data_IF_905181494259
#
_entry.id   IF_905181494259
#
_cell.length_a   1.000
_cell.length_b   1.000
_cell.length_c   1.000
_cell.angle_alpha   90.00
_cell.angle_beta   90.00
_cell.angle_gamma   90.00
#
_symmetry.space_group_name_H-M   'P 1'
#
loop_
_entity.id
_entity.type
_entity.pdbx_description
1 polymer ?
#
# COMPACT_ATOMS: atom_id res chain seq x y z
N UNK A 1 -13.41 1.55 -4.30
CA UNK A 1 -12.60 0.41 -5.27
C UNK A 1 -12.96 -1.00 -5.21
N UNK A 2 -13.05 -1.57 -6.44
CA UNK A 2 -13.80 -2.50 -6.37
C UNK A 2 -12.88 -3.69 -7.13
N UNK A 3 -12.68 -4.79 -6.39
CA UNK A 3 -11.93 -5.73 -6.63
C UNK A 3 -12.41 -6.84 -7.46
N UNK A 4 -12.31 -7.80 -8.27
CA UNK A 4 -12.98 -8.57 -9.14
C UNK A 4 -11.80 -9.76 -9.56
N UNK A 5 -12.03 -10.88 -9.40
CA UNK A 5 -10.51 -11.85 -10.04
C UNK A 5 -10.21 -11.89 -11.31
N UNK A 6 -11.16 -11.28 -12.61
CA UNK A 6 -10.84 -10.67 -13.83
C UNK A 6 -10.90 -9.20 -14.04
N UNK A 7 -10.31 -8.43 -14.99
CA UNK A 7 -10.42 -7.25 -15.84
C UNK A 7 -12.04 -7.49 -16.01
N UNK A 8 -12.38 -6.30 -15.64
CA UNK A 8 -13.92 -5.71 -16.42
C UNK A 8 -13.99 -5.05 -17.69
N UNK A 9 -15.27 -5.80 -18.41
CA UNK A 9 -14.85 -5.18 -19.64
C UNK A 9 -15.33 -3.95 -19.86
N UNK A 10 -14.64 -3.22 -20.84
CA UNK A 10 -14.44 -1.60 -20.64
C UNK A 10 -16.13 -0.70 -20.81
N UNK A 11 -16.99 -1.57 -21.18
CA UNK A 11 -18.20 -1.02 -21.41
C UNK A 11 -18.69 -1.00 -19.25
N UNK A 12 -18.61 -2.34 -18.60
CA UNK A 12 -18.69 -1.97 -17.18
C UNK A 12 -17.75 -1.20 -16.39
N UNK A 13 -16.28 -0.94 -16.98
CA UNK A 13 -15.61 -0.01 -16.48
C UNK A 13 -16.22 1.34 -16.74
N UNK A 14 -16.69 1.51 -17.78
CA UNK A 14 -16.99 3.38 -17.74
C UNK A 14 -18.38 3.69 -17.52
N UNK A 15 -19.22 2.17 -16.97
CA UNK A 15 -20.33 2.79 -16.49
C UNK A 15 -20.08 2.90 -15.03
N UNK A 16 -18.89 2.09 -14.39
CA UNK A 16 -18.67 2.19 -12.96
C UNK A 16 -17.96 3.45 -13.01
N UNK A 17 -17.49 4.16 -13.63
CA UNK A 17 -16.53 5.53 -13.76
C UNK A 17 -17.81 6.91 -14.14
N UNK A 18 -18.52 6.48 -14.57
CA UNK A 18 -19.88 7.28 -14.63
C UNK A 18 -20.73 7.44 -13.51
N UNK A 19 -21.18 6.53 -12.86
CA UNK A 19 -21.63 6.05 -11.52
C UNK A 19 -20.97 6.84 -10.35
N UNK A 20 -19.40 6.37 -10.41
CA UNK A 20 -18.58 7.43 -9.36
C UNK A 20 -18.95 9.05 -9.45
N UNK A 21 -18.70 9.24 -10.87
CA UNK A 21 -18.57 10.78 -11.07
C UNK A 21 -20.00 11.20 -11.03
N UNK A 22 -21.29 10.92 -11.52
CA UNK A 22 -22.28 11.35 -11.03
C UNK A 22 -22.38 11.01 -9.32
N UNK A 23 -21.81 10.38 -8.54
CA UNK A 23 -22.35 9.97 -6.97
C UNK A 23 -21.45 11.50 -6.59
N UNK A 24 -20.56 12.04 -6.71
CA UNK A 24 -19.53 13.06 -6.45
C UNK A 24 -20.44 14.26 -6.61
N UNK A 25 -20.85 14.61 -7.78
CA UNK A 25 -21.65 15.53 -8.18
C UNK A 25 -22.87 15.96 -7.50
N UNK A 26 -23.60 14.82 -7.06
CA UNK A 26 -24.57 15.00 -6.75
C UNK A 26 -24.60 15.39 -5.48
N UNK A 27 -23.45 15.48 -4.71
CA UNK A 27 -22.63 15.52 -3.46
C UNK A 27 -21.88 16.43 -3.14
N UNK A 28 -21.43 17.56 -4.15
CA UNK A 28 -21.22 18.30 -4.70
C UNK A 28 -19.47 18.50 -4.04
N UNK A 29 -19.07 17.47 -4.45
CA UNK A 29 -17.92 16.83 -3.99
C UNK A 29 -16.65 16.81 -5.22
N UNK A 30 -15.78 17.54 -5.57
CA UNK A 30 -14.88 17.77 -6.81
C UNK A 30 -14.53 16.12 -7.27
N UNK A 31 -14.03 16.50 -8.78
CA UNK A 31 -13.71 15.49 -9.32
C UNK A 31 -12.04 15.53 -9.31
N UNK A 32 -11.16 14.76 -8.72
CA UNK A 32 -10.16 14.41 -8.99
C UNK A 32 -9.79 13.72 -10.03
N UNK A 33 -9.03 14.94 -10.82
CA UNK A 33 -8.51 14.52 -12.35
C UNK A 33 -7.33 14.22 -12.97
N UNK A 34 -6.47 14.27 -11.90
CA UNK A 34 -4.80 13.62 -11.62
C UNK A 34 -4.60 12.78 -12.08
N UNK A 35 -5.56 11.28 -11.51
CA UNK A 35 -5.51 9.80 -12.30
C UNK A 35 -6.61 9.76 -12.53
N UNK A 36 -6.89 8.82 -13.89
CA UNK A 36 -8.18 8.50 -14.44
C UNK A 36 -8.53 7.78 -13.53
N UNK A 37 -9.99 7.83 -13.37
CA UNK A 37 -11.14 6.97 -12.41
C UNK A 37 -10.96 5.26 -12.98
N UNK A 38 -10.74 5.04 -14.13
CA UNK A 38 -10.63 3.95 -14.59
C UNK A 38 -9.37 3.07 -13.74
N UNK A 39 -8.40 4.12 -13.65
CA UNK A 39 -7.53 3.66 -12.46
C UNK A 39 -7.63 3.19 -10.93
N UNK A 40 -8.23 4.53 -10.72
CA UNK A 40 -8.45 4.34 -8.78
C UNK A 40 -9.96 3.05 -8.37
N UNK A 41 -10.65 3.11 -9.34
CA UNK A 41 -12.11 2.43 -9.59
C UNK A 41 -11.95 0.89 -9.33
N UNK A 42 -11.11 0.59 -10.03
CA UNK A 42 -10.92 -1.36 -10.38
C UNK A 42 -9.56 -1.57 -10.15
N UNK A 43 -9.55 -2.90 -9.64
CA UNK A 43 -8.21 -3.55 -9.55
C UNK A 43 -8.48 -5.19 -9.43
N UNK A 44 -7.91 -5.99 -9.88
CA UNK A 44 -7.58 -7.13 -10.22
C UNK A 44 -7.57 -8.02 -8.68
N UNK A 45 -7.39 -9.26 -8.56
CA UNK A 45 -7.25 -10.11 -7.67
C UNK A 45 -5.28 -10.21 -7.62
N UNK A 46 -5.20 -10.27 -9.14
CA UNK A 46 -3.81 -10.28 -9.46
C UNK A 46 -2.73 -8.80 -9.01
N UNK A 47 -3.70 -7.30 -9.07
CA UNK A 47 -3.35 -6.18 -9.04
C UNK A 47 -2.81 -6.60 -7.34
N UNK A 48 -4.17 -6.75 -6.62
CA UNK A 48 -3.98 -6.75 -5.16
C UNK A 48 -3.03 -7.65 -4.74
N UNK A 49 -2.44 -8.56 -5.44
CA UNK A 49 -1.30 -9.39 -4.97
C UNK A 49 -0.06 -8.68 -5.51
N UNK A 50 -0.03 -8.52 -6.26
CA UNK A 50 1.14 -7.59 -6.92
C UNK A 50 1.03 -6.32 -6.05
N UNK A 51 0.19 -5.70 -5.37
CA UNK A 51 0.57 -4.61 -4.88
C UNK A 51 0.95 -5.11 -3.24
N UNK A 52 0.66 -6.14 -2.84
CA UNK A 52 0.81 -6.45 -0.88
C UNK A 52 2.33 -7.30 -1.22
N UNK A 53 2.65 -7.65 -2.85
CA UNK A 53 4.10 -8.21 -3.05
C UNK A 53 4.93 -6.94 -3.72
N UNK A 54 4.50 -5.55 -3.06
CA UNK A 54 5.53 -4.22 -3.09
C UNK A 54 5.97 -4.17 -4.63
N UNK A 55 5.14 -4.97 -5.53
CA UNK A 55 5.65 -4.56 -7.00
C UNK A 55 5.71 -3.34 -7.44
N UNK A 56 5.14 -2.28 -6.72
CA UNK A 56 4.83 -1.12 -7.23
C UNK A 56 6.62 -0.38 -6.91
N UNK A 57 7.20 -0.88 -6.33
CA UNK A 57 8.37 -0.07 -5.90
C UNK A 57 10.06 -1.17 -6.40
N UNK A 58 10.96 -0.35 -6.92
CA UNK A 58 12.38 -0.81 -7.18
C UNK A 58 12.96 -1.76 -6.29
N UNK A 59 13.75 -2.50 -6.93
CA UNK A 59 14.88 -2.75 -5.44
C UNK A 59 16.31 -2.21 -6.18
N UNK A 60 16.72 -2.47 -4.99
CA UNK A 60 18.05 -2.02 -5.31
C UNK A 60 19.17 -2.76 -4.31
N UNK A 61 19.72 -3.48 -4.95
CA UNK A 61 20.89 -4.74 -3.48
C UNK A 61 19.85 -4.59 -2.73
N UNK A 62 18.54 -5.43 -3.12
CA UNK A 62 17.54 -7.03 -2.19
C UNK A 62 16.69 -5.59 -1.55
N UNK A 63 17.02 -4.24 -1.60
CA UNK A 63 16.10 -3.46 -0.61
C UNK A 63 15.20 -2.57 -1.20
N UNK A 64 13.97 -2.17 -1.14
CA UNK A 64 12.91 -1.42 -1.75
C UNK A 64 13.32 -0.09 -1.57
N UNK A 65 13.41 0.47 -3.44
CA UNK A 65 13.71 1.94 -3.06
C UNK A 65 11.92 2.58 -3.63
N UNK A 66 12.32 3.52 -2.90
CA UNK A 66 10.85 4.58 -3.00
C UNK A 66 11.20 5.80 -4.21
N UNK A 67 10.67 4.93 -5.54
CA UNK A 67 10.78 6.49 -6.71
C UNK A 67 9.89 7.66 -6.04
N UNK A 68 10.61 8.76 -6.45
CA UNK A 68 9.74 10.59 -6.52
C UNK A 68 8.69 9.90 -6.94
N UNK A 69 7.71 10.96 -6.59
CA UNK A 69 5.90 10.81 -7.47
C UNK A 69 6.38 12.17 -8.51
N UNK A 70 6.29 11.17 -9.64
CA UNK A 70 6.08 12.28 -10.73
C UNK A 70 4.92 12.67 -10.99
N UNK A 71 4.37 14.21 -10.46
CA UNK A 71 3.24 14.81 -11.38
C UNK A 71 2.64 15.03 -12.86
N UNK A 72 2.82 13.75 -13.69
CA UNK A 72 2.77 13.63 -14.97
C UNK A 72 1.85 12.64 -15.37
N UNK A 73 0.37 12.67 -16.36
CA UNK A 73 -0.38 11.56 -16.60
C UNK A 73 -0.29 10.46 -16.52
N UNK A 74 1.38 10.50 -17.42
CA UNK A 74 1.78 8.97 -17.57
C UNK A 74 2.45 8.01 -16.78
N UNK A 75 2.79 8.73 -15.99
CA UNK A 75 3.35 8.07 -14.48
C UNK A 75 2.37 8.18 -13.35
N UNK A 76 1.04 8.94 -13.79
CA UNK A 76 -0.10 8.82 -12.78
C UNK A 76 -0.78 7.69 -12.85
N UNK A 77 -1.17 7.37 -14.23
CA UNK A 77 -1.57 6.16 -14.80
C UNK A 77 -1.03 5.20 -15.12
N UNK A 78 0.35 5.21 -14.31
CA UNK A 78 1.01 4.17 -14.89
C UNK A 78 1.14 2.81 -13.77
N UNK A 79 0.93 1.64 -13.77
CA UNK A 79 0.75 0.05 -13.54
C UNK A 79 1.49 0.30 -12.18
N UNK A 80 2.86 1.03 -11.79
CA UNK A 80 3.52 1.18 -10.70
C UNK A 80 2.74 1.89 -9.38
N UNK A 81 2.29 3.50 -10.34
CA UNK A 81 1.49 4.39 -9.14
C UNK A 81 0.14 3.37 -8.78
N UNK A 82 -0.69 2.96 -9.90
CA UNK A 82 -1.84 2.20 -9.69
C UNK A 82 -1.64 1.31 -8.40
N UNK A 83 -0.69 0.20 -8.37
CA UNK A 83 -0.15 -0.34 -7.26
C UNK A 83 0.13 0.36 -5.84
N UNK A 84 0.82 1.37 -5.54
CA UNK A 84 1.10 1.89 -4.76
C UNK A 84 -0.14 2.68 -4.41
N UNK A 85 -1.33 2.96 -5.31
CA UNK A 85 -3.09 3.98 -4.98
C UNK A 85 -3.54 2.76 -4.39
N UNK A 86 -3.34 1.18 -4.68
CA UNK A 86 -4.51 0.12 -4.38
C UNK A 86 -3.32 -0.54 -3.21
N UNK A 87 -2.25 -0.07 -2.42
CA UNK A 87 -1.81 -0.73 -1.52
C UNK A 87 -2.03 0.10 -0.16
N UNK A 88 -2.14 1.67 -0.53
CA UNK A 88 -2.94 2.66 0.39
C UNK A 88 -4.59 2.91 0.33
N UNK A 89 -5.12 2.27 -0.37
CA UNK A 89 -6.71 2.54 -0.37
C UNK A 89 -7.29 1.33 0.88
N UNK A 90 -5.92 -0.15 0.60
CA UNK A 90 -6.29 -1.06 1.63
C UNK A 90 -5.54 -0.62 3.00
N UNK A 91 -5.09 -0.03 2.94
CA UNK A 91 -4.09 0.59 4.42
C UNK A 91 -4.63 1.94 5.02
N UNK A 92 -5.75 2.48 4.92
CA UNK A 92 -6.13 3.94 4.95
C UNK A 92 -7.44 3.70 5.16
N UNK A 93 -8.15 4.95 6.18
CA UNK A 93 -9.71 4.53 6.55
C UNK A 93 -10.45 4.66 5.39
N UNK A 94 -11.34 3.35 5.24
CA UNK A 94 -12.01 3.20 4.26
C UNK A 94 -13.32 2.20 5.14
N UNK A 95 -14.55 2.27 4.05
CA UNK A 95 -15.37 1.24 4.58
C UNK A 95 -15.74 0.17 3.19
N UNK A 96 -15.84 -0.61 4.06
CA UNK A 96 -16.69 -1.93 3.15
C UNK A 96 -18.24 -1.81 2.93
N UNK A 97 -18.29 -2.07 1.31
CA UNK A 97 -19.65 -1.87 1.33
C UNK A 97 -20.21 -2.96 0.92
N UNK A 98 -19.55 -3.72 0.11
CA UNK A 98 -20.06 -5.11 0.05
C UNK A 98 -19.25 -6.48 -0.73
N UNK A 99 -19.52 -7.65 -0.72
CA UNK A 99 -18.55 -8.67 -1.56
C UNK A 99 -18.61 -9.76 -0.64
N UNK A 100 -17.42 -10.36 -1.03
CA UNK A 100 -16.65 -11.43 -0.02
C UNK A 100 -15.86 -10.58 1.08
N UNK A 101 -16.64 -10.60 2.37
CA UNK A 101 -15.77 -9.93 3.55
C UNK A 101 -14.57 -11.00 3.91
N UNK A 102 -14.62 -11.87 3.91
CA UNK A 102 -13.15 -12.89 4.43
C UNK A 102 -12.42 -12.80 3.40
N UNK A 103 -12.36 -13.09 1.82
CA UNK A 103 -11.74 -12.23 1.11
C UNK A 103 -10.77 -10.84 1.24
N UNK A 104 -12.01 -9.89 1.46
CA UNK A 104 -11.14 -8.35 2.08
C UNK A 104 -10.43 -8.15 3.20
N UNK A 105 -10.54 -9.29 4.19
CA UNK A 105 -9.61 -9.25 5.45
C UNK A 105 -8.92 -9.76 5.18
N UNK A 106 -8.36 -11.04 4.17
CA UNK A 106 -7.36 -11.64 3.70
C UNK A 106 -6.40 -10.65 3.50
N UNK A 107 -7.54 -9.21 2.25
CA UNK A 107 -6.50 -8.48 1.36
C UNK A 107 -5.78 -7.30 1.89
N UNK A 108 -6.65 -6.94 3.27
CA UNK A 108 -6.54 -6.33 4.29
C UNK A 108 -4.96 -6.15 5.21
N UNK A 109 -5.17 -7.55 5.64
CA UNK A 109 -4.05 -8.11 6.39
C UNK A 109 -2.89 -8.52 5.69
N UNK A 110 -2.84 -8.55 4.33
CA UNK A 110 -1.78 -8.90 3.43
C UNK A 110 -1.30 -7.36 3.02
N UNK A 111 -1.79 -6.11 2.86
CA UNK A 111 -1.65 -5.21 2.77
C UNK A 111 -0.86 -4.14 3.90
N UNK A 112 -1.53 -4.63 5.46
CA UNK A 112 -1.27 -4.34 6.96
C UNK A 112 0.78 -4.58 6.88
N UNK A 113 0.64 -6.35 6.86
CA UNK A 113 1.82 -6.79 6.60
C UNK A 113 2.89 -6.28 5.58
N UNK A 114 2.49 -5.65 4.53
CA UNK A 114 3.55 -5.04 3.23
C UNK A 114 3.53 -4.19 3.73
N UNK A 115 2.58 -3.11 4.12
CA UNK A 115 3.35 -1.67 4.78
C UNK A 115 4.03 -1.95 5.52
N UNK A 116 4.33 -2.67 7.08
CA UNK A 116 5.29 -3.00 7.82
C UNK A 116 6.48 -3.15 7.76
N UNK A 117 6.60 -4.27 6.19
CA UNK A 117 8.04 -4.80 5.19
C UNK A 117 8.20 -3.64 4.74
N UNK A 118 7.29 -2.61 4.23
CA UNK A 118 8.23 -1.57 3.46
C UNK A 118 8.80 -0.67 4.53
N UNK A 119 8.33 -0.33 5.66
CA UNK A 119 8.97 0.69 6.70
C UNK A 119 10.23 -0.06 6.92
N UNK A 120 9.87 -1.13 7.39
CA UNK A 120 11.22 -2.08 7.95
C UNK A 120 12.52 -1.87 6.27
N UNK A 121 11.80 -2.09 5.51
CA UNK A 121 13.42 -1.56 4.76
C UNK A 121 13.63 -0.25 4.31
N UNK A 122 12.50 0.45 4.93
CA UNK A 122 13.06 1.88 4.65
C UNK A 122 13.87 2.15 6.04
N UNK A 123 14.07 1.60 7.08
CA UNK A 123 14.27 1.69 8.45
C UNK A 123 15.97 0.84 8.25
N UNK A 124 16.94 2.47 8.39
CA UNK A 124 18.50 1.36 8.36
C UNK A 124 18.54 1.24 9.26
N UNK A 125 17.63 0.38 10.56
CA UNK A 125 18.51 -0.14 11.87
C UNK A 125 18.44 -1.20 12.51
N UNK A 126 18.59 -1.78 13.28
CA UNK A 126 18.65 -3.07 14.27
C UNK A 126 17.24 -3.20 14.91
N UNK A 127 16.67 -2.00 15.12
CA UNK A 127 15.13 -1.94 16.15
C UNK A 127 14.67 -1.14 15.93
N UNK A 128 13.72 -1.31 15.52
CA UNK A 128 12.45 -0.20 15.11
C UNK A 128 11.42 -0.23 15.85
N UNK A 129 11.15 1.27 16.16
CA UNK A 129 9.65 1.43 16.92
C UNK A 129 8.93 1.48 16.42
N UNK A 130 7.16 1.36 17.00
CA UNK A 130 6.06 2.28 15.92
C UNK A 130 6.36 3.78 14.99
N UNK A 131 7.03 4.29 16.09
CA UNK A 131 7.18 5.84 15.74
C UNK A 131 8.27 6.18 14.86
N UNK A 132 9.34 5.31 14.77
CA UNK A 132 10.37 5.10 13.49
C UNK A 132 10.00 4.40 12.34
N UNK A 133 8.77 3.79 12.59
CA UNK A 133 8.00 2.85 11.30
C UNK A 133 7.06 4.03 10.79
N UNK A 134 6.45 4.73 11.54
CA UNK A 134 5.70 5.57 10.72
C UNK A 134 6.35 6.64 10.35
N UNK A 135 7.45 6.96 10.70
CA UNK A 135 8.29 7.97 10.20
C UNK A 135 8.92 7.84 8.97
N UNK A 136 9.37 6.16 8.64
CA UNK A 136 9.83 5.97 7.55
C UNK A 136 8.53 5.60 6.02
N UNK A 137 7.65 5.59 6.69
CA UNK A 137 6.72 5.92 5.22
C UNK A 137 5.89 7.03 5.10
N UNK A 138 6.12 7.55 5.92
CA UNK A 138 5.23 9.46 6.31
C UNK A 138 6.42 10.17 5.57
N UNK A 139 7.90 10.21 5.94
CA UNK A 139 8.45 11.39 5.48
C UNK A 139 10.13 10.24 4.66
N UNK A 140 10.28 11.59 3.26
CA UNK A 140 11.26 10.61 2.68
C UNK A 140 12.40 11.57 3.38
N UNK A 141 13.86 10.92 2.36
CA UNK A 141 15.18 11.30 2.99
C UNK A 141 15.03 13.03 2.42
N UNK A 142 14.41 12.95 1.54
CA UNK A 142 14.41 14.62 1.54
C UNK A 142 13.51 15.28 1.99
N UNK A 143 12.60 15.17 2.94
CA UNK A 143 11.81 15.44 3.41
C UNK A 143 9.93 15.89 3.34
N UNK A 144 10.66 15.30 1.58
CA UNK A 144 8.80 14.91 1.16
C UNK A 144 7.88 14.22 1.85
N UNK A 145 6.37 14.53 1.96
CA UNK A 145 5.60 14.15 2.47
C UNK A 145 4.43 14.09 1.81
N UNK A 146 3.44 13.06 2.63
CA UNK A 146 1.93 12.60 1.87
C UNK A 146 2.49 12.35 0.65
N UNK A 147 0.90 12.88 -0.53
CA UNK A 147 1.02 12.47 -2.16
C UNK A 147 2.36 12.99 -2.69
N UNK A 148 3.44 13.99 -2.26
CA UNK A 148 4.97 14.06 -2.86
C UNK A 148 6.00 12.74 -2.44
N UNK A 149 5.24 11.61 -1.60
CA UNK A 149 5.63 10.53 -1.13
C UNK A 149 5.49 9.10 -1.18
N UNK A 150 4.59 8.33 0.01
CA UNK A 150 3.90 7.50 0.07
C UNK A 150 2.67 7.65 -0.36
N UNK A 151 2.09 8.94 0.14
CA UNK A 151 0.25 8.59 0.35
C UNK A 151 0.28 9.30 1.60
N UNK A 152 1.21 8.21 2.48
CA UNK A 152 0.23 8.37 4.28
C UNK A 152 0.82 9.62 5.01
N UNK A 153 -0.33 9.48 6.28
CA UNK A 153 -0.20 11.07 6.84
C UNK A 153 -0.24 9.75 7.77
N UNK A 154 1.11 10.88 8.89
CA UNK A 154 0.99 10.12 10.75
C UNK A 154 -0.77 10.23 11.42
N UNK A 155 -0.92 9.05 11.70
CA UNK A 155 -1.99 9.36 12.36
C UNK A 155 -2.24 8.27 13.01
N UNK A 156 -3.60 7.72 14.00
CA UNK A 156 -3.84 6.71 14.95
C UNK A 156 -4.47 5.38 13.96
N UNK A 157 -4.45 5.78 12.96
CA UNK A 157 -5.08 4.61 12.24
C UNK A 157 -3.55 3.62 11.51
N UNK A 158 -2.69 4.89 11.11
CA UNK A 158 -1.88 3.98 10.43
C UNK A 158 -0.84 3.70 11.37
N UNK A 159 -0.89 4.47 12.83
CA UNK A 159 -0.13 3.46 13.76
C UNK A 159 -0.75 2.04 14.21
N UNK A 160 -2.22 2.11 14.02
CA UNK A 160 -2.87 0.72 14.30
C UNK A 160 -2.25 -0.59 12.64
N UNK A 161 -2.62 -0.32 11.97
CA UNK A 161 -2.11 -0.58 10.52
C UNK A 161 -0.80 -1.24 10.88
N UNK A 162 0.59 -0.22 11.21
CA UNK A 162 2.04 -0.56 11.23
C UNK A 162 1.77 -1.63 12.30
N UNK A 163 1.34 -1.61 13.84
CA UNK A 163 1.35 -2.23 14.46
C UNK A 163 1.01 -4.00 14.39
N UNK A 164 -0.42 -4.05 13.60
CA UNK A 164 -0.97 -5.35 13.10
C UNK A 164 0.11 -5.69 12.11
N UNK A 165 0.29 -4.78 10.94
CA UNK A 165 1.68 -5.48 10.26
C UNK A 165 2.74 -6.47 10.92
N UNK A 166 3.80 -5.55 11.76
CA UNK A 166 4.83 -5.99 12.78
C UNK A 166 4.72 -7.12 13.54
N UNK A 167 3.18 -6.95 14.34
CA UNK A 167 2.91 -8.13 15.00
C UNK A 167 2.77 -9.38 13.83
N UNK A 168 2.03 -9.24 13.41
CA UNK A 168 2.34 -10.45 12.23
C UNK A 168 3.26 -10.96 11.67
N UNK A 169 4.14 -9.83 11.47
CA UNK A 169 5.47 -9.86 10.90
C UNK A 169 6.43 -10.65 12.13
N UNK A 170 6.19 -10.57 13.17
CA UNK A 170 6.61 -11.04 14.03
C UNK A 170 6.64 -12.45 14.99
N UNK A 171 4.88 -12.47 14.86
CA UNK A 171 4.65 -14.34 14.47
C UNK A 171 5.37 -14.97 13.53
N UNK A 172 5.60 -14.57 12.16
CA UNK A 172 6.23 -15.03 11.37
C UNK A 172 7.58 -15.26 11.54
N UNK A 173 8.68 -14.70 12.48
CA UNK A 173 9.64 -14.51 12.77
C UNK A 173 10.45 -14.11 12.06
N UNK A 174 10.25 -12.98 11.47
CA UNK A 174 10.55 -11.95 10.55
C UNK A 174 11.70 -10.76 11.52
N UNK A 175 10.53 -10.42 12.31
CA UNK A 175 11.02 -9.57 13.73
C UNK A 175 10.47 -10.23 14.43
N UNK A 176 11.27 -9.73 15.97
CA UNK A 176 11.37 -9.97 17.19
C UNK A 176 10.70 -9.25 18.19
N UNK A 177 9.76 -9.23 18.51
CA UNK A 177 9.02 -8.22 18.89
C UNK A 177 9.58 -8.18 21.17
N UNK A 178 9.93 -6.90 21.39
CA UNK A 178 10.83 -6.23 22.81
C UNK A 178 9.58 -6.63 23.54
N UNK A 179 8.08 -5.72 23.66
CA UNK A 179 7.51 -4.48 24.17
C UNK A 179 5.57 -4.37 23.74
N UNK A 180 6.19 -4.48 22.63
CA UNK A 180 4.42 -4.27 21.53
C UNK A 180 4.79 -3.15 21.00
N UNK A 181 5.77 -2.78 21.12
CA UNK A 181 5.95 -1.34 20.72
C UNK A 181 7.24 -0.96 19.99
N UNK A 182 8.37 -1.93 20.07
CA UNK A 182 9.54 -2.08 19.70
C UNK A 182 9.80 -3.51 19.21
N UNK A 183 10.75 -3.07 18.04
CA UNK A 183 10.82 -5.18 17.34
C UNK A 183 12.32 -4.55 16.98
N UNK A 184 12.84 -6.02 17.20
CA UNK A 184 14.21 -6.36 16.87
C UNK A 184 14.57 -7.02 15.17
N UNK A 185 15.08 -6.26 14.34
CA UNK A 185 15.14 -6.99 12.93
C UNK A 185 16.29 -7.82 13.06
N UNK A 186 16.39 -8.74 12.34
CA UNK A 186 17.50 -9.42 11.21
C UNK A 186 17.23 -9.10 10.19
N UNK A 187 18.64 -8.68 9.75
CA UNK A 187 18.60 -7.51 8.69
C UNK A 187 18.68 -9.06 7.45
N UNK A 188 19.09 -9.77 7.49
CA UNK A 188 19.79 -10.87 6.48
C UNK A 188 18.38 -11.85 6.04
N UNK A 189 17.70 -11.84 7.10
CA UNK A 189 15.92 -12.55 6.95
C UNK A 189 15.21 -11.50 6.39
N UNK A 190 15.03 -10.03 6.34
CA UNK A 190 14.45 -9.16 6.16
C UNK A 190 14.64 -9.08 4.40
N UNK A 191 16.31 -9.39 4.12
CA UNK A 191 16.48 -9.49 2.77
C UNK A 191 15.81 -10.51 2.27
N UNK A 192 15.87 -11.60 2.59
CA UNK A 192 15.48 -13.03 2.05
C UNK A 192 13.67 -13.22 2.13
N UNK A 193 13.12 -12.20 2.50
CA UNK A 193 11.93 -12.49 2.56
C UNK A 193 11.49 -11.56 1.75
N UNK A 194 12.40 -9.94 1.22
CA UNK A 194 11.93 -9.08 0.48
C UNK A 194 11.85 -9.44 -1.23
N UNK A 195 13.39 -10.37 -1.12
CA UNK A 195 13.85 -11.02 -2.60
C UNK A 195 12.36 -11.82 -2.63
N UNK A 196 12.21 -13.26 -1.71
CA UNK A 196 11.34 -13.85 -2.35
C UNK A 196 9.71 -13.34 -2.87
N UNK A 197 9.65 -12.41 -1.65
CA UNK A 197 8.27 -11.77 -1.80
C UNK A 197 7.69 -11.39 -3.22
N UNK A 198 9.18 -10.68 -3.89
CA UNK A 198 9.31 -10.29 -5.22
C UNK A 198 9.36 -10.72 -6.29
N UNK A 199 9.68 -12.20 -6.14
CA UNK A 199 9.25 -13.51 -6.95
C UNK A 199 7.84 -14.42 -7.46
N UNK A 200 7.08 -14.05 -6.29
CA UNK A 200 5.70 -13.60 -7.11
C UNK A 200 5.13 -13.45 -8.13
N UNK A 201 4.84 -14.11 -9.42
CA UNK A 201 4.42 -12.78 -10.83
C UNK A 201 3.72 -12.24 -10.44
#
# INVERSE_FOLDING_TARGET
MFVTPEPLADRHLAELVHAACQLHQNHGLGLDREVDYAVKLHATCNDVAAAVSLCSFLADDDMIEVQPVVVEPWFLNSKQFRLRLLLNALTSPHSFLGGNVALYEKHRQAAERAVAMLALSLHHGQVITLSSAVAAITLGPDGASKKDYLGYAANTYLISVLHRGLAQLAAEGIVRDVDGSCFTLDQAVLHAVITALRRIP
#
